data_IF_928006860584
#
_entry.id   IF_928006860584
#
_cell.length_a   1.000
_cell.length_b   1.000
_cell.length_c   1.000
_cell.angle_alpha   90.00
_cell.angle_beta   90.00
_cell.angle_gamma   90.00
#
_symmetry.space_group_name_H-M   'P 1'
#
loop_
_entity.id
_entity.type
_entity.pdbx_description
1 polymer ?
#
# COMPACT_ATOMS: atom_id res chain seq x y z
N UNK A 1 -12.25 6.97 13.72
CA UNK A 1 -10.70 7.12 13.10
C UNK A 1 -9.86 8.42 14.45
N UNK A 2 -8.71 7.79 14.02
CA UNK A 2 -7.80 8.68 14.92
C UNK A 2 -6.84 9.34 13.84
N UNK A 3 -7.15 10.69 13.88
CA UNK A 3 -6.59 11.08 13.03
C UNK A 3 -5.49 11.44 13.23
N UNK A 4 -4.63 10.78 12.30
CA UNK A 4 -2.40 10.88 12.08
C UNK A 4 -2.19 11.64 12.24
N UNK A 5 -2.33 13.07 12.06
CA UNK A 5 -1.38 13.92 12.33
C UNK A 5 -0.99 14.36 13.57
N UNK A 6 -1.84 14.31 14.77
CA UNK A 6 -1.89 14.82 15.71
C UNK A 6 -2.13 14.22 16.94
N UNK A 7 -3.46 13.09 16.68
CA UNK A 7 -3.54 12.31 17.36
C UNK A 7 -2.97 11.32 17.89
N UNK A 8 -2.46 10.28 16.60
CA UNK A 8 -2.12 8.90 16.25
C UNK A 8 -0.37 9.21 16.85
N UNK A 9 0.47 9.97 16.95
CA UNK A 9 1.66 10.18 17.00
C UNK A 9 1.67 10.90 18.26
N UNK A 10 0.71 11.33 19.26
CA UNK A 10 1.17 11.59 20.17
C UNK A 10 0.45 10.50 21.69
N UNK A 11 1.18 9.96 22.14
CA UNK A 11 0.68 9.54 23.69
C UNK A 11 -0.56 9.78 24.36
N UNK A 12 -0.89 11.25 24.53
CA UNK A 12 -1.62 11.92 25.44
C UNK A 12 -2.99 12.16 24.64
N UNK A 13 -2.39 12.22 23.37
CA UNK A 13 -3.51 12.94 22.61
C UNK A 13 -4.47 11.60 21.91
N UNK A 14 -3.97 10.12 22.40
CA UNK A 14 -4.11 8.94 21.57
C UNK A 14 -5.02 8.63 22.79
N UNK A 15 -4.45 8.90 24.18
CA UNK A 15 -5.51 8.13 25.34
C UNK A 15 -6.84 8.96 25.02
N UNK A 16 -6.81 10.50 25.20
CA UNK A 16 -7.75 11.42 25.19
C UNK A 16 -8.53 10.97 24.04
N UNK A 17 -8.30 10.86 22.85
CA UNK A 17 -9.13 10.79 21.75
C UNK A 17 -10.09 9.23 21.75
N UNK A 18 -9.30 8.17 22.43
CA UNK A 18 -10.15 6.80 22.44
C UNK A 18 -11.15 7.03 23.56
N UNK A 19 -11.06 7.60 24.69
CA UNK A 19 -11.86 7.91 25.75
C UNK A 19 -13.20 8.46 25.36
N UNK A 20 -12.44 9.80 24.11
CA UNK A 20 -13.85 10.56 23.66
C UNK A 20 -14.97 9.44 22.56
N UNK A 21 -14.23 8.99 21.83
CA UNK A 21 -14.54 7.89 21.05
C UNK A 21 -15.49 6.89 21.56
N UNK A 22 -15.14 6.24 22.63
CA UNK A 22 -15.73 5.43 24.03
C UNK A 22 -17.06 6.27 24.15
N UNK A 23 -17.11 7.83 24.31
CA UNK A 23 -18.23 8.27 24.62
C UNK A 23 -19.38 8.08 23.58
N UNK A 24 -18.85 7.85 22.46
CA UNK A 24 -19.90 7.95 21.89
C UNK A 24 -20.31 6.30 21.22
N UNK A 25 -19.92 5.46 22.02
CA UNK A 25 -20.97 3.95 22.29
C UNK A 25 -20.02 3.41 20.90
N UNK A 26 -18.66 3.55 20.41
CA UNK A 26 -18.10 3.34 19.80
C UNK A 26 -16.96 1.87 20.61
N UNK A 27 -16.98 0.91 19.26
CA UNK A 27 -15.70 0.08 20.18
C UNK A 27 -14.92 -0.34 19.14
N UNK A 28 -14.56 -0.18 18.16
CA UNK A 28 -13.30 -0.40 17.08
C UNK A 28 -12.87 1.06 16.60
N UNK A 29 -11.54 1.27 16.97
CA UNK A 29 -10.54 2.47 16.20
C UNK A 29 -9.66 1.99 15.08
N UNK A 30 -9.53 2.64 14.21
CA UNK A 30 -8.49 2.75 13.21
C UNK A 30 -7.66 3.50 13.61
N UNK A 31 -6.26 2.51 14.19
CA UNK A 31 -5.29 2.89 14.45
C UNK A 31 -4.08 3.05 13.40
N UNK A 32 -2.80 3.76 13.76
CA UNK A 32 -1.73 4.23 12.73
C UNK A 32 -0.28 3.38 13.26
N UNK A 33 0.10 3.16 12.57
CA UNK A 33 1.43 2.28 12.43
C UNK A 33 2.30 3.28 11.63
N UNK A 34 3.67 4.04 11.81
CA UNK A 34 4.07 5.05 11.29
C UNK A 34 5.16 4.10 10.73
N UNK A 35 5.72 3.68 9.47
CA UNK A 35 7.23 3.33 9.83
C UNK A 35 8.05 4.18 10.06
N UNK A 36 8.39 5.38 9.70
CA UNK A 36 9.41 6.50 10.66
C UNK A 36 9.12 6.95 11.81
N UNK A 37 8.66 6.05 12.36
CA UNK A 37 8.04 6.01 14.16
C UNK A 37 8.88 4.43 14.35
N UNK A 38 8.17 3.82 13.84
CA UNK A 38 8.53 1.88 14.08
C UNK A 38 10.18 1.88 13.63
N UNK A 39 10.77 2.39 12.54
CA UNK A 39 12.29 1.78 12.14
C UNK A 39 13.18 3.75 12.02
N UNK A 40 13.03 4.64 12.79
CA UNK A 40 14.21 5.72 12.75
C UNK A 40 14.88 5.36 12.11
N UNK A 41 15.41 4.58 12.53
CA UNK A 41 16.80 4.24 12.20
C UNK A 41 16.92 2.88 11.68
N UNK A 42 17.75 2.63 10.05
CA UNK A 42 17.65 1.62 9.59
C UNK A 42 17.88 0.17 10.50
N UNK A 43 17.48 -0.86 11.02
CA UNK A 43 17.46 -1.67 11.62
C UNK A 43 16.45 -1.70 13.36
N UNK A 44 16.48 -0.82 13.78
CA UNK A 44 16.12 -0.45 14.71
C UNK A 44 14.86 0.16 15.17
N UNK A 45 14.66 -1.33 15.39
CA UNK A 45 12.59 -0.69 15.99
C UNK A 45 12.20 -0.19 17.24
N UNK A 46 11.35 0.91 16.92
CA UNK A 46 10.65 1.54 18.43
C UNK A 46 8.75 1.30 18.14
N UNK A 47 8.10 0.29 18.91
CA UNK A 47 6.96 -0.06 18.83
C UNK A 47 6.11 0.77 19.61
N UNK A 48 6.74 1.87 20.88
CA UNK A 48 6.05 2.21 22.03
C UNK A 48 4.92 3.09 21.75
N UNK A 49 4.32 3.80 20.29
CA UNK A 49 3.25 4.01 20.28
C UNK A 49 2.25 3.00 20.11
N UNK A 50 2.72 1.88 19.22
CA UNK A 50 1.79 0.97 19.07
C UNK A 50 1.38 0.27 20.53
N UNK A 51 2.39 0.12 21.61
CA UNK A 51 2.03 -0.36 22.86
C UNK A 51 1.37 0.68 23.64
N UNK A 52 1.65 2.07 23.76
CA UNK A 52 0.30 2.75 24.06
C UNK A 52 -0.92 2.72 23.11
N UNK A 53 -1.32 2.64 22.22
CA UNK A 53 -2.31 2.30 21.41
C UNK A 53 -3.20 1.36 21.78
N UNK A 54 -2.35 0.47 22.03
CA UNK A 54 -2.65 -1.30 22.52
C UNK A 54 -3.53 -1.40 23.80
N UNK A 55 -2.63 -0.20 24.94
CA UNK A 55 -3.09 -0.31 25.98
C UNK A 55 -4.04 0.69 26.60
N UNK A 56 -4.13 1.76 25.80
CA UNK A 56 -5.63 2.73 25.52
C UNK A 56 -6.84 1.89 25.39
N UNK A 57 -6.64 1.02 24.14
CA UNK A 57 -7.71 0.61 23.39
C UNK A 57 -8.01 -0.68 24.72
N UNK A 58 -7.51 -1.25 25.44
CA UNK A 58 -7.78 -2.21 26.67
C UNK A 58 -8.31 -1.84 27.44
N UNK A 59 -7.83 -0.20 27.90
CA UNK A 59 -8.21 0.02 29.34
C UNK A 59 -9.35 1.18 28.93
N UNK A 60 -10.14 1.17 27.81
CA UNK A 60 -11.48 1.41 27.08
C UNK A 60 -12.58 0.47 26.22
N UNK A 61 -11.87 -0.66 26.59
CA UNK A 61 -12.70 -1.91 26.14
C UNK A 61 -12.71 -1.84 24.81
N UNK A 62 -11.84 -1.68 23.71
CA UNK A 62 -11.83 -1.12 22.30
C UNK A 62 -10.87 -2.08 21.35
N UNK A 63 -11.63 -2.22 20.14
CA UNK A 63 -10.43 -3.06 19.25
C UNK A 63 -10.03 -2.26 18.31
N UNK A 64 -8.83 -2.41 17.78
CA UNK A 64 -8.37 -1.84 16.67
C UNK A 64 -8.12 -2.96 15.55
N UNK A 65 -8.38 -1.73 14.30
CA UNK A 65 -7.62 -2.12 13.36
C UNK A 65 -6.80 -1.19 12.70
N UNK A 66 -5.23 -1.56 12.70
CA UNK A 66 -4.12 -1.07 12.91
C UNK A 66 -3.88 -0.69 11.26
N UNK A 67 -4.13 0.50 10.73
CA UNK A 67 -3.21 0.84 9.51
C UNK A 67 -1.54 1.04 9.36
N UNK A 68 -1.20 0.28 8.83
CA UNK A 68 0.42 0.53 7.83
C UNK A 68 0.47 1.68 7.07
N UNK A 69 1.00 2.39 7.74
CA UNK A 69 2.28 3.68 6.37
C UNK A 69 3.71 3.29 6.81
N UNK A 70 3.05 2.22 5.28
CA UNK A 70 5.01 2.29 4.58
C UNK A 70 5.21 3.29 4.05
N UNK A 71 5.19 2.49 2.76
CA UNK A 71 5.65 3.46 1.03
C UNK A 71 4.76 4.44 1.15
N UNK A 72 3.01 4.26 1.24
CA UNK A 72 2.52 4.95 0.42
C UNK A 72 1.29 5.50 1.93
N UNK A 73 1.24 6.69 1.92
CA UNK A 73 -0.30 7.23 3.27
C UNK A 73 -0.72 7.97 2.00
N UNK A 74 -0.66 8.58 0.78
CA UNK A 74 -1.86 9.04 -0.28
C UNK A 74 -0.39 9.77 -1.36
N UNK A 75 -1.06 10.34 -2.48
CA UNK A 75 -0.33 10.82 -3.59
C UNK A 75 0.75 11.78 -2.84
N UNK A 76 0.29 12.48 -2.36
CA UNK A 76 0.93 13.82 -1.62
C UNK A 76 2.66 13.42 0.13
N UNK A 77 2.16 12.28 0.23
CA UNK A 77 2.57 12.41 1.58
C UNK A 77 3.18 10.66 1.91
N UNK A 78 4.39 10.87 2.52
CA UNK A 78 4.14 9.20 2.63
C UNK A 78 5.62 9.30 4.13
N UNK A 79 5.16 8.29 4.79
CA UNK A 79 5.59 8.17 6.42
C UNK A 79 7.11 7.20 6.08
N UNK A 80 8.05 7.14 5.24
CA UNK A 80 8.85 6.72 5.33
C UNK A 80 10.08 7.21 5.99
N UNK A 81 11.11 6.69 6.71
CA UNK A 81 12.10 7.04 7.45
C UNK A 81 13.17 7.92 6.89
N UNK A 82 13.63 8.56 7.53
CA UNK A 82 14.61 9.73 6.99
C UNK A 82 16.09 8.85 6.20
N UNK A 83 16.31 7.68 6.94
CA UNK A 83 17.35 6.90 6.31
C UNK A 83 16.74 6.48 4.61
N UNK A 84 15.25 6.36 4.53
CA UNK A 84 15.00 5.83 2.77
C UNK A 84 14.71 7.48 2.41
N UNK A 85 14.43 8.63 2.70
CA UNK A 85 13.97 9.63 2.04
C UNK A 85 15.34 9.92 1.31
N UNK A 86 16.22 10.22 2.09
CA UNK A 86 17.35 10.80 2.04
C UNK A 86 18.46 10.25 1.33
N UNK A 87 17.90 9.06 0.89
CA UNK A 87 18.89 8.43 0.28
C UNK A 87 17.67 7.56 -1.60
N UNK A 88 17.73 8.30 -2.47
CA UNK A 88 17.17 8.15 -3.36
C UNK A 88 17.59 7.17 -4.78
N UNK A 89 18.43 6.99 -4.32
CA UNK A 89 19.85 6.04 -5.21
C UNK A 89 19.42 4.12 -5.00
N UNK A 90 19.03 4.49 -3.35
CA UNK A 90 18.78 3.13 -3.16
C UNK A 90 17.24 3.02 -3.00
N UNK A 91 16.56 4.18 -3.36
CA UNK A 91 15.41 3.95 -2.70
C UNK A 91 14.61 4.69 -3.65
N UNK A 92 14.22 4.28 -5.16
CA UNK A 92 13.39 5.21 -6.16
C UNK A 92 12.53 5.77 -5.91
N UNK A 93 12.24 6.65 -6.13
CA UNK A 93 10.77 7.44 -6.45
C UNK A 93 10.26 7.57 -7.32
N UNK A 94 8.66 7.36 -6.90
CA UNK A 94 7.67 7.61 -8.56
C UNK A 94 8.42 8.44 -9.29
N UNK A 95 7.98 8.63 -10.52
CA UNK A 95 8.63 9.64 -11.54
C UNK A 95 7.79 10.49 -12.51
N UNK A 96 7.65 11.50 -12.86
CA UNK A 96 5.84 11.72 -13.28
C UNK A 96 6.76 11.66 -15.12
N UNK A 97 5.50 12.13 -15.46
CA UNK A 97 6.25 12.28 -17.75
C UNK A 97 7.06 13.37 -18.21
N UNK A 98 7.28 14.84 -16.95
CA UNK A 98 8.24 15.71 -17.24
C UNK A 98 9.63 15.06 -16.65
N UNK A 99 9.66 13.84 -15.88
CA UNK A 99 11.19 13.92 -15.66
C UNK A 99 11.00 14.34 -13.68
N UNK A 100 10.32 14.68 -13.24
CA UNK A 100 9.97 15.25 -11.89
C UNK A 100 9.48 13.86 -11.06
N UNK A 101 10.48 13.63 -9.56
CA UNK A 101 10.11 12.32 -8.39
C UNK A 101 9.30 13.30 -7.50
N UNK A 102 8.29 12.50 -7.22
CA UNK A 102 7.27 12.76 -6.32
C UNK A 102 8.05 11.81 -4.96
N UNK A 103 7.64 12.42 -3.63
CA UNK A 103 7.99 11.83 -2.51
C UNK A 103 7.52 10.35 -2.14
N UNK A 104 6.78 9.60 -3.09
CA UNK A 104 6.23 8.36 -2.81
C UNK A 104 7.07 7.54 -3.44
N UNK A 105 7.74 6.14 -2.98
CA UNK A 105 8.21 5.35 -3.77
C UNK A 105 7.73 4.43 -5.09
N UNK A 106 8.38 4.06 -5.49
CA UNK A 106 8.61 3.64 -6.94
C UNK A 106 8.21 1.81 -6.52
N UNK A 107 6.70 1.82 -7.15
CA UNK A 107 6.41 0.08 -7.11
C UNK A 107 7.13 -0.64 -7.86
N UNK A 108 8.06 -0.50 -8.31
CA UNK A 108 8.90 -1.19 -9.30
C UNK A 108 10.50 -1.48 -8.93
N UNK A 109 10.23 -1.18 -7.54
CA UNK A 109 11.90 -1.62 -6.81
C UNK A 109 11.26 -2.29 -5.80
N UNK A 110 12.23 -3.56 -5.72
CA UNK A 110 12.36 -4.40 -5.17
C UNK A 110 12.96 -4.19 -3.31
N UNK A 111 13.94 -3.52 -3.71
CA UNK A 111 14.89 -2.75 -2.56
C UNK A 111 13.96 -2.05 -1.65
N UNK A 112 12.68 -0.77 -1.97
CA UNK A 112 11.87 -0.25 -1.33
C UNK A 112 10.39 -1.17 -0.89
N UNK A 113 10.43 -2.37 -1.48
CA UNK A 113 9.52 -3.51 -1.04
C UNK A 113 10.22 -4.56 -0.02
N UNK A 114 11.09 -4.45 0.18
CA UNK A 114 12.27 -5.58 1.14
C UNK A 114 12.22 -5.23 1.83
N UNK A 115 12.33 -3.58 1.86
CA UNK A 115 12.57 -2.31 3.06
C UNK A 115 11.19 -2.76 4.11
N UNK A 116 10.28 -1.72 3.03
CA UNK A 116 8.75 -1.88 4.19
C UNK A 116 8.39 -3.06 4.53
N UNK A 117 8.42 -4.53 3.88
CA UNK A 117 8.13 -5.69 4.41
C UNK A 117 9.00 -5.84 5.64
N UNK A 118 9.92 -5.79 5.63
CA UNK A 118 11.11 -6.14 6.98
C UNK A 118 10.56 -5.70 8.06
N UNK A 119 10.29 -3.91 7.73
CA UNK A 119 9.89 -2.92 8.69
C UNK A 119 8.18 -3.31 9.05
N UNK A 120 7.20 -4.03 8.30
CA UNK A 120 5.82 -4.48 8.52
C UNK A 120 6.14 -6.30 9.13
N UNK A 121 7.03 -6.86 9.36
CA UNK A 121 7.01 -8.07 9.48
C UNK A 121 7.56 -8.25 11.30
N UNK A 122 8.35 -6.76 11.87
CA UNK A 122 8.87 -6.78 12.53
C UNK A 122 7.42 -6.44 13.48
N UNK A 123 6.71 -5.24 12.94
CA UNK A 123 5.55 -4.83 13.98
C UNK A 123 4.43 -6.31 14.40
N UNK A 124 4.74 -7.01 13.32
CA UNK A 124 3.46 -8.44 13.21
C UNK A 124 4.29 -8.81 14.21
N UNK A 125 5.78 -9.43 14.36
CA UNK A 125 6.25 -10.09 15.53
C UNK A 125 6.19 -9.34 16.57
N UNK A 126 6.08 -8.33 16.76
CA UNK A 126 5.70 -7.94 17.88
C UNK A 126 4.56 -7.58 18.53
N UNK A 127 3.44 -7.67 17.50
CA UNK A 127 1.75 -8.02 18.34
C UNK A 127 1.93 -9.18 18.28
N UNK A 128 2.48 -10.17 17.66
CA UNK A 128 2.27 -11.20 17.99
C UNK A 128 2.59 -11.68 19.84
N UNK A 129 3.67 -10.90 20.31
CA UNK A 129 4.53 -11.21 21.26
C UNK A 129 3.41 -10.35 22.26
N UNK A 130 2.63 -9.06 21.83
CA UNK A 130 2.40 -8.40 23.07
C UNK A 130 0.85 -8.25 22.98
N UNK A 131 -0.08 -8.77 21.91
CA UNK A 131 -1.58 -8.56 22.09
C UNK A 131 -2.23 -9.69 22.48
N UNK A 132 -1.24 -10.11 23.48
CA UNK A 132 -2.87 -11.45 23.86
C UNK A 132 -4.08 -11.68 24.22
N UNK A 133 -4.48 -10.62 23.94
CA UNK A 133 -5.75 -10.23 24.50
C UNK A 133 -6.73 -9.48 23.10
N UNK A 134 -5.95 -10.44 21.92
CA UNK A 134 -6.14 -9.93 20.36
C UNK A 134 -7.40 -8.45 20.36
N UNK A 135 -6.42 -7.79 20.42
CA UNK A 135 -7.13 -6.13 20.61
C UNK A 135 -7.04 -5.36 19.35
N UNK A 136 -6.21 -5.96 18.58
CA UNK A 136 -6.59 -5.67 17.03
C UNK A 136 -6.83 -6.75 16.33
N UNK A 137 -7.52 -6.88 15.43
CA UNK A 137 -8.33 -7.44 14.62
C UNK A 137 -8.22 -7.76 13.18
N UNK A 138 -7.35 -6.66 13.03
CA UNK A 138 -7.33 -6.08 11.36
C UNK A 138 -5.83 -5.52 11.32
N UNK A 139 -5.46 -5.90 10.04
CA UNK A 139 -4.02 -4.68 9.49
C UNK A 139 -5.03 -4.38 8.38
N UNK A 140 -4.80 -3.37 7.97
CA UNK A 140 -4.44 -2.55 6.57
C UNK A 140 -3.33 -2.57 6.17
N UNK A 141 -2.75 -3.02 5.38
CA UNK A 141 -1.40 -2.66 4.48
C UNK A 141 -0.98 -1.83 3.54
N UNK A 142 -0.73 -0.38 3.99
CA UNK A 142 -0.70 0.66 3.19
C UNK A 142 -1.99 1.40 2.83
N UNK A 143 -1.83 2.94 2.86
CA UNK A 143 -2.67 3.47 2.39
C UNK A 143 -2.98 4.40 0.72
N UNK A 144 -3.80 4.46 0.44
CA UNK A 144 -4.18 5.05 -1.42
C UNK A 144 -3.00 4.95 -1.68
N UNK A 145 -2.51 3.63 -2.02
CA UNK A 145 -1.22 3.48 -3.51
C UNK A 145 -1.55 4.25 -4.41
N UNK A 146 -0.94 5.09 -5.14
CA UNK A 146 -1.49 5.86 -6.17
C UNK A 146 -0.84 7.14 -6.69
N UNK A 147 -1.39 7.61 -7.59
CA UNK A 147 -0.75 9.20 -7.92
C UNK A 147 -2.13 9.58 -8.99
N UNK A 148 -3.02 10.54 -8.32
CA UNK A 148 -3.81 11.41 -8.80
C UNK A 148 -2.93 12.29 -9.93
N UNK A 149 -3.99 12.19 -11.70
CA UNK A 149 -3.75 12.46 -12.59
C UNK A 149 -2.23 11.98 -13.34
N UNK A 150 -2.00 11.10 -12.80
CA UNK A 150 -0.58 10.48 -12.95
C UNK A 150 -0.93 9.19 -13.80
N UNK A 151 -1.00 8.36 -14.81
CA UNK A 151 -1.73 6.87 -14.99
C UNK A 151 -0.34 6.01 -14.83
N UNK A 152 1.11 6.67 -14.61
CA UNK A 152 1.90 5.21 -14.93
C UNK A 152 3.42 6.10 -14.19
N UNK A 153 4.07 5.37 -13.79
CA UNK A 153 5.59 5.75 -13.20
C UNK A 153 6.27 5.45 -14.46
N UNK A 154 7.27 6.55 -14.59
CA UNK A 154 8.12 7.01 -15.56
C UNK A 154 9.47 6.38 -15.07
N UNK A 155 9.32 5.90 -13.72
CA UNK A 155 11.19 5.82 -13.27
C UNK A 155 11.59 5.06 -14.71
N UNK A 156 13.19 5.26 -14.46
CA UNK A 156 13.45 3.49 -15.40
C UNK A 156 12.91 2.12 -15.00
N UNK A 157 12.52 1.44 -13.79
CA UNK A 157 11.77 0.71 -13.89
C UNK A 157 10.97 0.42 -13.75
N UNK A 158 9.48 1.64 -14.14
CA UNK A 158 8.62 1.40 -14.55
C UNK A 158 8.47 1.36 -15.66
N UNK A 159 9.40 2.09 -16.31
CA UNK A 159 9.64 2.08 -18.15
C UNK A 159 9.79 0.70 -18.13
N UNK A 160 10.74 0.40 -17.97
CA UNK A 160 11.35 -1.19 -18.17
C UNK A 160 9.92 -2.24 -18.12
N UNK A 161 9.34 -2.19 -16.91
CA UNK A 161 8.37 -2.97 -17.09
C UNK A 161 7.24 -2.95 -18.10
N UNK A 162 7.03 -1.78 -18.17
CA UNK A 162 6.31 -1.11 -19.39
C UNK A 162 6.54 -1.75 -20.50
N UNK A 163 7.39 -1.59 -21.08
CA UNK A 163 8.25 -2.31 -22.14
C UNK A 163 8.20 -3.98 -22.06
N UNK A 164 8.24 -4.45 -20.54
CA UNK A 164 8.11 -6.15 -20.91
C UNK A 164 6.56 -6.49 -21.20
N UNK A 165 7.00 -8.11 -21.43
CA UNK A 165 5.78 -8.46 -21.82
C UNK A 165 4.63 -8.79 -20.73
N UNK A 166 3.52 -8.73 -20.76
CA UNK A 166 2.59 -8.88 -19.75
C UNK A 166 3.01 -10.16 -19.49
N UNK A 167 2.63 -9.89 -17.74
CA UNK A 167 2.61 -11.12 -16.94
C UNK A 167 1.85 -12.43 -17.21
N UNK A 168 2.61 -13.61 -16.77
CA UNK A 168 2.09 -14.51 -17.46
C UNK A 168 0.30 -14.94 -16.31
N UNK A 169 0.79 -14.49 -15.28
CA UNK A 169 -0.26 -14.24 -14.36
C UNK A 169 -1.69 -13.95 -14.46
N UNK A 170 -1.28 -12.56 -14.97
CA UNK A 170 -2.11 -11.50 -15.85
C UNK A 170 -3.02 -12.31 -16.85
N UNK A 171 -2.23 -12.42 -17.91
CA UNK A 171 -2.58 -13.37 -19.12
C UNK A 171 -3.50 -13.89 -18.80
N UNK A 172 -3.28 -15.59 -17.99
CA UNK A 172 -3.75 -16.17 -17.22
C UNK A 172 -4.90 -15.88 -16.47
N UNK A 173 -5.32 -14.81 -15.80
CA UNK A 173 -6.28 -14.09 -15.14
C UNK A 173 -7.36 -13.84 -16.44
N UNK A 174 -6.87 -13.10 -17.50
CA UNK A 174 -7.68 -13.07 -18.40
C UNK A 174 -8.19 -13.92 -19.29
N UNK A 175 -7.36 -14.89 -20.03
CA UNK A 175 -8.14 -16.16 -20.42
C UNK A 175 -8.97 -17.19 -19.52
N UNK A 176 -9.36 -17.11 -18.09
CA UNK A 176 -10.19 -17.73 -16.83
C UNK A 176 -10.98 -17.43 -16.80
N UNK A 177 -11.27 -15.82 -17.58
CA UNK A 177 -12.10 -15.10 -16.70
C UNK A 177 -13.21 -14.36 -18.00
N UNK A 178 -12.47 -14.60 -19.10
CA UNK A 178 -13.21 -14.33 -20.39
C UNK A 178 -14.91 -14.32 -20.32
N UNK A 179 -15.75 -12.96 -20.89
CA UNK A 179 -16.57 -13.13 -20.63
C UNK A 179 -17.60 -12.76 -19.34
N UNK A 180 -16.47 -12.68 -18.11
CA UNK A 180 -16.73 -12.54 -16.77
C UNK A 180 -15.94 -10.89 -16.32
N UNK A 181 -15.29 -11.04 -17.19
CA UNK A 181 -14.19 -9.70 -16.68
C UNK A 181 -15.53 -8.52 -16.57
N UNK A 182 -14.89 -7.43 -15.88
CA UNK A 182 -15.30 -5.88 -15.70
C UNK A 182 -15.44 -5.55 -17.22
N UNK A 183 -16.58 -5.02 -17.38
CA UNK A 183 -16.75 -4.49 -18.65
C UNK A 183 -16.07 -3.75 -19.87
N UNK A 184 -15.25 -3.16 -19.40
CA UNK A 184 -14.63 -1.58 -19.82
C UNK A 184 -13.14 -2.74 -19.69
N UNK A 185 -12.93 -3.72 -19.53
CA UNK A 185 -11.98 -4.86 -19.31
C UNK A 185 -11.74 -5.38 -20.62
N UNK A 186 -13.22 -6.30 -20.85
CA UNK A 186 -13.23 -7.13 -21.29
C UNK A 186 -13.29 -6.31 -22.91
N UNK A 187 -14.21 -5.90 -23.02
CA UNK A 187 -14.57 -4.31 -24.24
C UNK A 187 -13.46 -4.32 -24.61
N UNK A 188 -12.09 -3.28 -23.81
CA UNK A 188 -10.82 -3.49 -24.22
C UNK A 188 -10.03 -4.93 -25.07
N UNK A 189 -9.88 -5.68 -24.52
CA UNK A 189 -9.35 -7.13 -24.69
C UNK A 189 -10.00 -7.72 -25.96
N UNK A 190 -11.74 -7.56 -26.30
CA UNK A 190 -11.86 -8.24 -27.41
C UNK A 190 -11.49 -6.92 -28.30
N UNK A 191 -11.37 -6.00 -28.36
CA UNK A 191 -11.86 -4.64 -29.50
C UNK A 191 -10.05 -4.94 -29.68
N UNK A 192 -9.03 -5.39 -28.99
CA UNK A 192 -7.51 -5.88 -29.31
C UNK A 192 -7.48 -7.25 -29.73
N UNK A 193 -8.60 -8.28 -30.29
CA UNK A 193 -8.35 -9.65 -30.47
C UNK A 193 -8.27 -10.59 -29.66
N UNK A 194 -8.18 -10.50 -28.47
CA UNK A 194 -7.98 -11.49 -27.33
C UNK A 194 -7.16 -11.80 -27.13
N UNK A 195 -5.48 -10.57 -27.62
CA UNK A 195 -4.36 -11.04 -27.50
C UNK A 195 -3.94 -11.26 -26.62
N UNK A 196 -3.07 -12.41 -26.18
CA UNK A 196 -2.28 -12.92 -25.06
C UNK A 196 -0.66 -13.17 -24.77
N UNK A 197 -0.17 -12.28 -25.98
CA UNK A 197 1.45 -12.08 -26.45
C UNK A 197 1.23 -10.51 -26.56
N UNK A 198 2.73 -10.19 -25.62
CA UNK A 198 3.58 -9.03 -25.98
C UNK A 198 3.44 -8.30 -24.86
N UNK A 199 3.27 -6.67 -24.92
CA UNK A 199 3.16 -5.26 -23.93
C UNK A 199 1.45 -5.58 -23.21
N UNK A 200 1.63 -4.89 -22.62
CA UNK A 200 0.44 -4.13 -21.82
C UNK A 200 -0.38 -3.38 -23.17
N UNK A 201 0.04 -2.82 -23.89
CA UNK A 201 -0.91 -2.16 -25.23
C UNK A 201 -0.99 -3.28 -25.71
N UNK A 202 0.08 -4.31 -26.36
CA UNK A 202 -0.09 -4.99 -27.42
C UNK A 202 -1.09 -6.10 -27.30
N UNK A 203 -1.47 -6.21 -25.55
CA UNK A 203 -2.61 -7.28 -25.35
C UNK A 203 -3.59 -6.22 -25.07
N UNK A 204 -4.07 -5.42 -24.39
CA UNK A 204 -5.08 -4.85 -24.47
C UNK A 204 -5.74 -3.29 -25.22
N UNK A 205 -4.62 -3.11 -25.81
CA UNK A 205 -4.84 -1.83 -27.00
C UNK A 205 -3.83 -0.50 -26.10
N UNK A 206 -4.16 0.52 -25.94
CA UNK A 206 -3.99 1.97 -25.73
C UNK A 206 -4.76 2.05 -24.92
N UNK A 207 -4.78 3.15 -24.30
CA UNK A 207 -5.70 4.20 -23.07
C UNK A 207 -7.15 4.37 -23.91
N UNK A 208 -7.87 4.60 -23.50
CA UNK A 208 -8.80 5.41 -24.68
C UNK A 208 -9.54 6.11 -22.92
N UNK A 209 -10.26 7.06 -23.54
CA UNK A 209 -11.35 8.26 -22.97
C UNK A 209 -12.17 9.09 -24.11
N UNK A 210 -12.95 7.74 -25.39
CA UNK A 210 -13.88 8.41 -25.86
C UNK A 210 -15.06 8.19 -25.45
N UNK A 211 -15.98 9.10 -25.75
CA UNK A 211 -17.49 8.56 -25.84
C UNK A 211 -18.02 8.29 -24.06
N UNK A 212 -18.93 7.50 -23.89
CA UNK A 212 -19.12 6.43 -22.86
C UNK A 212 -18.10 5.47 -22.62
N UNK A 213 -17.01 5.42 -23.04
CA UNK A 213 -15.74 4.49 -22.70
C UNK A 213 -15.01 4.93 -22.49
N UNK A 214 -14.59 4.31 -21.65
CA UNK A 214 -12.80 4.58 -20.49
C UNK A 214 -12.45 3.42 -20.40
N UNK A 215 -11.23 3.35 -20.66
CA UNK A 215 -10.55 2.35 -19.88
C UNK A 215 -8.71 2.68 -20.05
N UNK A 216 -8.54 2.54 -19.07
CA UNK A 216 -6.50 3.22 -18.82
C UNK A 216 -5.68 1.96 -18.57
N UNK A 217 -5.07 1.84 -19.70
CA UNK A 217 -4.21 0.42 -19.64
C UNK A 217 -2.96 0.06 -18.83
N UNK A 218 -2.81 1.99 -18.76
CA UNK A 218 -1.48 2.32 -17.60
C UNK A 218 -2.18 2.43 -16.40
N UNK A 219 -3.04 2.74 -15.84
CA UNK A 219 -3.86 2.22 -14.58
C UNK A 219 -4.06 1.21 -14.12
N UNK A 220 -4.27 0.19 -15.04
CA UNK A 220 -4.49 -1.38 -14.74
C UNK A 220 -3.06 -2.17 -14.90
N UNK A 221 -2.20 -1.85 -15.58
CA UNK A 221 -0.77 -1.80 -15.46
C UNK A 221 -0.07 -1.40 -13.89
N UNK A 222 -0.61 -0.20 -13.81
CA UNK A 222 -0.25 0.29 -12.03
C UNK A 222 -0.90 -0.15 -10.73
N UNK A 223 -2.15 -0.67 -11.13
CA UNK A 223 -2.87 -1.38 -10.08
C UNK A 223 -2.17 -3.02 -9.89
N UNK A 224 -1.96 -3.31 -10.97
CA UNK A 224 -1.59 -4.82 -11.29
C UNK A 224 0.26 -4.74 -10.01
N UNK A 225 0.57 -4.02 -10.41
CA UNK A 225 2.28 -3.25 -9.73
C UNK A 225 1.62 -3.30 -8.08
N UNK A 226 1.08 -2.22 -7.81
CA UNK A 226 0.56 -1.80 -6.58
C UNK A 226 0.01 -3.47 -5.85
N UNK A 227 -0.75 -3.53 -6.25
CA UNK A 227 -1.45 -5.48 -5.78
C UNK A 227 -0.30 -6.28 -5.71
N UNK A 228 0.52 -6.59 -6.62
CA UNK A 228 1.36 -7.61 -6.11
C UNK A 228 2.86 -7.05 -5.06
N UNK A 229 3.23 -5.60 -4.65
CA UNK A 229 3.86 -5.26 -4.11
C UNK A 229 3.41 -5.09 -2.62
N UNK A 230 1.94 -4.91 -2.56
CA UNK A 230 0.95 -4.89 -1.25
C UNK A 230 0.59 -6.75 -0.71
N UNK A 231 0.37 -7.08 -1.47
CA UNK A 231 0.48 -8.57 -1.27
C UNK A 231 1.41 -9.41 -1.05
N UNK A 232 2.89 -8.85 -1.68
CA UNK A 232 4.19 -9.05 -1.25
C UNK A 232 4.15 -9.00 0.42
N UNK A 233 4.16 -7.91 1.31
CA UNK A 233 4.44 -7.14 2.12
C UNK A 233 3.57 -7.68 3.54
N UNK A 234 1.59 -7.83 2.83
CA UNK A 234 0.90 -8.60 3.45
C UNK A 234 1.58 -10.04 3.59
N UNK A 235 1.80 -11.02 2.73
CA UNK A 235 2.34 -12.26 2.79
C UNK A 235 3.28 -12.60 3.87
N UNK A 236 4.42 -11.41 4.10
CA UNK A 236 5.60 -11.68 4.57
C UNK A 236 5.15 -11.50 6.45
N UNK A 237 4.26 -10.61 6.88
CA UNK A 237 3.37 -10.43 7.49
C UNK A 237 2.87 -11.61 7.71
N UNK A 238 1.82 -12.44 7.34
CA UNK A 238 0.95 -13.69 7.92
C UNK A 238 1.67 -14.00 8.67
N UNK A 239 3.64 -14.69 7.71
CA UNK A 239 4.19 -15.40 8.63
C UNK A 239 4.39 -15.36 9.94
N UNK A 240 4.22 -14.03 10.74
CA UNK A 240 4.76 -13.98 11.73
C UNK A 240 3.19 -14.00 12.72
N UNK A 241 2.04 -13.25 12.22
CA UNK A 241 0.46 -12.89 12.90
C UNK A 241 -0.13 -13.05 12.04
N UNK A 242 -1.32 -14.34 11.37
CA UNK A 242 -1.90 -14.05 10.51
C UNK A 242 -3.34 -13.49 10.87
N UNK A 243 -3.79 -11.90 10.49
CA UNK A 243 -4.59 -11.11 11.06
C UNK A 243 -5.34 -10.55 9.61
#
# INVERSE_FOLDING_TARGET
DLLHNSTGSDKAALKNALKEIKSYHLNTVLGYAYWEMIEPVEGQFNFELVDELLKSAREENMKVVLVWFGSWKSTASSYVPEWVKTNPKRFPRYTLADGKTLEMLSAFSDENRNADAKAYVALMQHLKEVDTQHIVIMTQVENEPGCFDNYRDMSPAGQKAWQSPMPADMVNYLKANKGKLFPALEKAWADNGYKTKGTWEDVLGQSTDQGDYKFYTEELFMAYHYSKYLNYIAAEGRKKLDL
#
